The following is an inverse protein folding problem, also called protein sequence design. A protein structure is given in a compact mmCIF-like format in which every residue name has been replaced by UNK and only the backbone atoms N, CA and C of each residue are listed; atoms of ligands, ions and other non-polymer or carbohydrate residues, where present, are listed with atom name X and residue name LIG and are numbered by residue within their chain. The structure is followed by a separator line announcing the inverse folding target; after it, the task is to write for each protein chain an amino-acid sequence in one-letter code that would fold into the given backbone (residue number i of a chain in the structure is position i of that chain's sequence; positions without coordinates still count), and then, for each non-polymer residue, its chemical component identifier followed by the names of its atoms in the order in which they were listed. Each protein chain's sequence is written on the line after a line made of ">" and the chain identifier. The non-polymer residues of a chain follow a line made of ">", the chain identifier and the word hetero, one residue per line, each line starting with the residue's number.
data_IF_695986600330
#
_entry.id   IF_695986600330
#
_cell.length_a   1.000
_cell.length_b   1.000
_cell.length_c   1.000
_cell.angle_alpha   90.00
_cell.angle_beta   90.00
_cell.angle_gamma   90.00
#
_symmetry.space_group_name_H-M   'P 1'
#
loop_
_entity.id
_entity.type
_entity.pdbx_description
1 polymer ?
2 branched ?
3 branched ?
4 non-polymer ?
5 water ?
#
# COMPACT_ATOMS: atom_id res chain seq x y z
N UNK A 99 -2.32 1.58 25.56
CA UNK A 99 -0.94 2.02 25.76
C UNK A 99 -0.24 2.27 24.43
N UNK A 100 -0.64 3.35 23.76
CA UNK A 100 -0.05 3.74 22.48
C UNK A 100 -0.64 5.09 22.08
N UNK A 101 -0.04 5.68 21.04
CA UNK A 101 -0.60 6.86 20.40
C UNK A 101 -1.52 6.43 19.25
N UNK A 102 -2.40 7.35 18.83
CA UNK A 102 -3.60 7.05 18.05
C UNK A 102 -3.30 6.09 16.89
N UNK A 103 -2.62 6.49 15.78
CA UNK A 103 -2.28 5.45 14.79
C UNK A 103 -0.86 4.92 14.99
N UNK A 104 -0.72 3.60 14.99
CA UNK A 104 0.60 2.97 15.01
C UNK A 104 1.37 3.42 13.79
N UNK A 105 2.55 4.01 13.94
CA UNK A 105 3.29 4.49 12.76
C UNK A 105 3.92 3.36 11.96
N UNK A 106 4.05 3.60 10.66
CA UNK A 106 4.65 2.63 9.76
C UNK A 106 6.15 2.53 10.01
N UNK A 107 6.65 1.31 10.18
CA UNK A 107 8.05 1.08 10.55
C UNK A 107 8.90 0.92 9.29
N UNK A 108 9.99 1.67 9.22
CA UNK A 108 10.90 1.61 8.09
C UNK A 108 12.15 0.81 8.46
N UNK A 109 12.96 0.52 7.45
CA UNK A 109 14.14 -0.31 7.61
C UNK A 109 15.35 0.39 7.03
N UNK A 110 16.53 -0.06 7.44
CA UNK A 110 17.77 0.53 6.95
C UNK A 110 18.15 0.01 5.56
N UNK A 111 17.56 -1.11 5.12
CA UNK A 111 17.83 -1.63 3.78
C UNK A 111 16.71 -2.56 3.38
N UNK A 112 16.64 -2.86 2.08
CA UNK A 112 15.61 -3.74 1.55
C UNK A 112 16.21 -5.12 1.29
N UNK A 113 15.82 -6.15 2.05
CA UNK A 113 16.35 -7.48 1.78
C UNK A 113 15.91 -8.01 0.43
N UNK A 114 16.73 -8.90 -0.13
CA UNK A 114 16.34 -9.59 -1.34
C UNK A 114 15.15 -10.49 -1.05
N UNK A 115 14.28 -10.72 -2.03
CA UNK A 115 13.11 -11.59 -1.80
C UNK A 115 13.53 -13.03 -1.59
N UNK A 116 12.86 -13.69 -0.65
CA UNK A 116 13.10 -15.11 -0.44
C UNK A 116 12.78 -15.88 -1.71
N UNK A 117 13.59 -16.88 -2.06
CA UNK A 117 13.29 -17.67 -3.28
C UNK A 117 11.91 -18.31 -3.26
N UNK A 118 11.33 -18.54 -2.09
CA UNK A 118 9.98 -19.07 -2.01
C UNK A 118 8.98 -18.13 -2.69
N UNK A 119 9.25 -16.83 -2.66
CA UNK A 119 8.38 -15.84 -3.30
C UNK A 119 8.68 -15.79 -4.78
N UNK A 120 7.74 -16.23 -5.61
CA UNK A 120 7.84 -16.16 -7.05
C UNK A 120 6.57 -15.53 -7.60
N UNK A 121 6.72 -14.68 -8.61
CA UNK A 121 5.58 -13.98 -9.18
C UNK A 121 5.19 -14.62 -10.50
N UNK A 122 3.88 -14.71 -10.75
CA UNK A 122 3.41 -15.18 -12.06
C UNK A 122 3.68 -14.11 -13.13
N UNK A 123 3.39 -12.86 -12.81
CA UNK A 123 3.73 -11.72 -13.67
C UNK A 123 4.88 -10.95 -13.04
N UNK A 124 5.85 -10.56 -13.86
CA UNK A 124 7.07 -9.95 -13.33
C UNK A 124 6.80 -8.52 -12.86
N UNK A 125 7.49 -8.14 -11.77
CA UNK A 125 7.35 -6.81 -11.21
C UNK A 125 8.19 -5.82 -12.00
N UNK A 126 7.55 -4.71 -12.40
CA UNK A 126 8.23 -3.62 -13.09
C UNK A 126 9.01 -4.12 -14.32
N UNK A 127 8.33 -4.68 -15.32
CA UNK A 127 9.05 -5.32 -16.42
C UNK A 127 9.84 -4.36 -17.29
N UNK A 128 9.38 -3.11 -17.43
CA UNK A 128 10.04 -2.13 -18.29
C UNK A 128 10.75 -1.03 -17.50
N UNK A 129 11.02 -1.28 -16.21
CA UNK A 129 11.60 -0.26 -15.35
C UNK A 129 12.99 0.18 -15.73
N UNK A 130 13.11 1.45 -16.13
CA UNK A 130 14.36 2.15 -16.44
C UNK A 130 14.82 2.95 -15.24
N UNK A 131 16.13 3.19 -15.10
CA UNK A 131 16.59 4.07 -14.02
C UNK A 131 16.08 5.49 -14.22
N UNK A 132 15.88 6.18 -13.10
CA UNK A 132 15.32 7.54 -13.14
C UNK A 132 16.38 8.49 -13.68
N UNK A 133 16.13 9.14 -14.83
CA UNK A 133 17.14 10.03 -15.41
C UNK A 133 17.26 11.33 -14.62
N UNK A 134 18.33 12.06 -14.91
CA UNK A 134 18.60 13.37 -14.30
C UNK A 134 18.16 14.44 -15.28
N UNK A 135 17.28 15.33 -14.83
CA UNK A 135 16.75 16.39 -15.69
C UNK A 135 17.62 17.64 -15.64
N UNK A 136 17.50 18.47 -16.68
CA UNK A 136 18.11 19.79 -16.65
C UNK A 136 17.35 20.68 -15.67
N UNK A 137 18.09 21.50 -14.92
CA UNK A 137 17.49 22.24 -13.81
C UNK A 137 16.32 23.12 -14.24
N UNK A 138 16.48 23.86 -15.33
CA UNK A 138 15.46 24.78 -15.80
C UNK A 138 14.41 24.11 -16.68
N UNK A 139 14.29 22.77 -16.60
CA UNK A 139 13.27 22.06 -17.36
C UNK A 139 11.89 22.32 -16.77
N UNK A 140 10.87 22.23 -17.61
CA UNK A 140 9.48 22.29 -17.19
C UNK A 140 8.86 20.91 -17.32
N UNK A 141 8.43 20.35 -16.20
CA UNK A 141 7.96 18.97 -16.12
C UNK A 141 6.51 18.97 -15.67
N UNK A 142 5.61 18.68 -16.59
CA UNK A 142 4.21 18.51 -16.25
C UNK A 142 4.03 17.25 -15.40
N UNK A 143 3.25 17.39 -14.33
CA UNK A 143 2.96 16.31 -13.39
C UNK A 143 1.49 15.95 -13.52
N UNK A 144 1.23 14.69 -13.87
CA UNK A 144 -0.09 14.14 -14.15
C UNK A 144 -0.55 13.20 -13.04
N UNK A 145 -1.85 13.22 -12.78
CA UNK A 145 -2.51 12.23 -11.94
C UNK A 145 -3.01 11.08 -12.80
N UNK A 146 -2.68 9.84 -12.40
CA UNK A 146 -3.02 8.64 -13.16
C UNK A 146 -3.82 7.69 -12.28
N UNK A 147 -5.00 7.29 -12.77
CA UNK A 147 -5.86 6.35 -12.05
C UNK A 147 -6.53 5.42 -13.03
N UNK A 148 -6.68 4.16 -12.64
CA UNK A 148 -7.33 3.14 -13.45
C UNK A 148 -7.84 2.05 -12.52
N UNK A 149 -8.89 1.33 -12.92
CA UNK A 149 -9.40 0.25 -12.07
C UNK A 149 -8.43 -0.92 -12.00
N UNK A 150 -8.36 -1.54 -10.84
CA UNK A 150 -7.48 -2.68 -10.61
C UNK A 150 -7.91 -3.89 -11.44
N UNK A 161 -17.74 -2.63 -3.53
CA UNK A 161 -16.37 -2.46 -3.96
C UNK A 161 -16.49 -2.51 -5.45
N UNK A 162 -17.05 -1.44 -5.99
CA UNK A 162 -17.07 -1.21 -7.43
C UNK A 162 -15.90 -0.36 -7.89
N UNK A 163 -15.39 0.51 -7.03
CA UNK A 163 -14.38 1.51 -7.39
C UNK A 163 -13.11 1.20 -6.61
N UNK A 164 -12.35 0.23 -7.08
CA UNK A 164 -11.05 -0.11 -6.51
C UNK A 164 -10.00 0.26 -7.54
N UNK A 165 -9.40 1.44 -7.37
CA UNK A 165 -8.53 2.01 -8.38
C UNK A 165 -7.05 1.87 -8.04
N UNK A 166 -6.22 1.81 -9.09
CA UNK A 166 -4.77 1.83 -8.97
C UNK A 166 -4.26 3.24 -9.30
N UNK A 167 -3.33 3.73 -8.49
CA UNK A 167 -2.82 5.09 -8.62
C UNK A 167 -1.39 5.09 -9.15
N UNK A 168 -1.06 6.15 -9.90
CA UNK A 168 0.28 6.36 -10.43
C UNK A 168 0.43 7.83 -10.78
N UNK A 169 1.68 8.25 -10.98
CA UNK A 169 2.01 9.63 -11.30
C UNK A 169 2.69 9.68 -12.66
N UNK A 170 2.27 10.62 -13.49
CA UNK A 170 2.88 10.84 -14.79
C UNK A 170 3.78 12.06 -14.80
N UNK A 171 4.82 12.00 -15.63
CA UNK A 171 5.74 13.12 -15.82
C UNK A 171 5.97 13.30 -17.30
N UNK A 172 5.89 14.54 -17.76
CA UNK A 172 6.29 14.86 -19.12
C UNK A 172 7.24 16.05 -19.07
N UNK A 173 8.30 15.98 -19.84
CA UNK A 173 9.23 17.10 -19.89
C UNK A 173 9.12 17.79 -21.23
N UNK A 174 9.48 19.08 -21.24
CA UNK A 174 9.47 19.84 -22.49
C UNK A 174 10.77 19.67 -23.26
N UNK A 175 11.90 19.54 -22.55
CA UNK A 175 13.19 19.40 -23.21
C UNK A 175 13.40 17.96 -23.68
N UNK A 176 13.21 16.98 -22.79
CA UNK A 176 13.35 15.57 -23.18
C UNK A 176 12.35 15.18 -24.27
N UNK A 177 11.15 15.75 -24.24
CA UNK A 177 10.04 15.34 -25.10
C UNK A 177 9.31 14.11 -24.59
N UNK A 178 10.05 13.13 -24.08
CA UNK A 178 9.45 11.89 -23.58
C UNK A 178 8.71 12.15 -22.29
N UNK A 179 7.84 11.20 -21.95
CA UNK A 179 7.10 11.20 -20.69
C UNK A 179 7.32 9.86 -19.99
N UNK A 180 6.96 9.81 -18.71
CA UNK A 180 7.27 8.67 -17.87
C UNK A 180 6.13 8.40 -16.90
N UNK A 181 6.05 7.15 -16.46
CA UNK A 181 5.10 6.70 -15.44
C UNK A 181 5.87 6.29 -14.20
N UNK A 182 5.32 6.62 -13.03
CA UNK A 182 5.90 6.19 -11.76
C UNK A 182 4.80 5.65 -10.83
N UNK A 183 5.01 4.46 -10.29
CA UNK A 183 4.03 3.80 -9.44
C UNK A 183 4.75 3.03 -8.34
N UNK A 184 3.97 2.43 -7.45
CA UNK A 184 4.50 1.72 -6.28
C UNK A 184 3.51 0.61 -5.98
N UNK A 185 3.90 -0.64 -6.14
CA UNK A 185 2.95 -1.72 -5.98
C UNK A 185 3.67 -2.98 -5.52
N UNK A 186 2.94 -4.08 -5.48
CA UNK A 186 3.40 -5.32 -4.88
C UNK A 186 4.34 -6.07 -5.82
N UNK A 187 5.36 -6.69 -5.24
CA UNK A 187 6.28 -7.50 -6.03
C UNK A 187 5.63 -8.82 -6.42
N UNK A 188 4.73 -9.35 -5.59
CA UNK A 188 4.08 -10.62 -5.83
C UNK A 188 2.56 -10.49 -5.68
N UNK A 189 2.06 -9.28 -5.91
CA UNK A 189 0.63 -8.95 -6.02
C UNK A 189 -0.12 -8.95 -4.69
N UNK A 190 -1.38 -8.53 -4.78
CA UNK A 190 -2.12 -8.05 -3.61
C UNK A 190 -2.34 -9.16 -2.60
N UNK A 191 -2.81 -10.32 -3.07
CA UNK A 191 -3.08 -11.42 -2.14
C UNK A 191 -1.86 -11.81 -1.32
N UNK A 192 -0.70 -11.90 -1.97
CA UNK A 192 0.52 -12.21 -1.23
C UNK A 192 0.90 -11.07 -0.28
N UNK A 193 0.49 -9.84 -0.58
CA UNK A 193 0.73 -8.79 0.41
C UNK A 193 -0.31 -8.74 1.52
N UNK A 194 -1.44 -9.42 1.37
CA UNK A 194 -2.53 -9.32 2.34
C UNK A 194 -2.65 -10.54 3.25
N UNK A 195 -2.38 -11.74 2.73
CA UNK A 195 -2.49 -12.96 3.51
C UNK A 195 -1.25 -13.81 3.34
N UNK A 196 -0.82 -14.51 4.39
CA UNK A 196 0.43 -15.26 4.34
C UNK A 196 0.23 -16.68 3.82
N UNK A 197 1.35 -17.32 3.50
CA UNK A 197 1.38 -18.73 3.14
C UNK A 197 1.77 -19.55 4.37
N UNK A 198 1.19 -20.73 4.49
CA UNK A 198 1.47 -21.64 5.59
C UNK A 198 2.31 -22.78 5.04
N UNK A 199 3.54 -22.86 5.48
CA UNK A 199 4.46 -23.91 5.09
C UNK A 199 4.71 -24.85 6.27
N UNK A 200 4.70 -26.16 6.05
CA UNK A 200 4.74 -27.10 7.18
C UNK A 200 6.07 -27.16 7.91
N UNK A 201 7.15 -26.67 7.31
CA UNK A 201 8.46 -26.66 7.95
C UNK A 201 8.70 -25.41 8.79
N UNK A 202 7.67 -24.61 9.02
CA UNK A 202 7.81 -23.38 9.80
C UNK A 202 6.65 -23.18 10.76
N UNK A 203 6.98 -22.80 12.00
CA UNK A 203 5.94 -22.55 12.99
C UNK A 203 5.17 -21.27 12.68
N UNK A 204 5.84 -20.28 12.07
CA UNK A 204 5.22 -18.99 11.76
C UNK A 204 4.77 -18.93 10.31
N UNK A 205 3.68 -18.21 10.04
CA UNK A 205 3.26 -18.03 8.64
C UNK A 205 4.21 -17.09 7.89
N UNK A 206 4.45 -17.42 6.63
CA UNK A 206 5.44 -16.76 5.79
C UNK A 206 4.77 -15.77 4.84
N UNK A 207 5.34 -14.57 4.73
CA UNK A 207 4.78 -13.51 3.92
C UNK A 207 5.68 -13.17 2.74
N UNK A 208 5.06 -12.88 1.60
CA UNK A 208 5.75 -12.30 0.45
C UNK A 208 5.16 -10.92 0.18
N UNK A 209 5.32 -10.00 1.13
CA UNK A 209 4.54 -8.78 1.19
C UNK A 209 5.35 -7.53 0.83
N UNK A 210 6.35 -7.67 -0.04
CA UNK A 210 7.19 -6.54 -0.39
C UNK A 210 6.54 -5.73 -1.51
N UNK A 211 6.50 -4.42 -1.32
CA UNK A 211 6.11 -3.50 -2.38
C UNK A 211 7.21 -2.48 -2.61
N UNK A 212 7.24 -1.92 -3.81
CA UNK A 212 8.35 -1.04 -4.16
C UNK A 212 7.91 -0.10 -5.29
N UNK A 213 8.79 0.83 -5.62
CA UNK A 213 8.55 1.83 -6.65
C UNK A 213 8.99 1.32 -8.01
N UNK A 214 8.28 1.75 -9.04
CA UNK A 214 8.58 1.38 -10.41
C UNK A 214 8.51 2.62 -11.28
N UNK A 215 9.53 2.83 -12.11
CA UNK A 215 9.63 3.99 -12.97
C UNK A 215 10.06 3.54 -14.36
N UNK A 216 9.33 4.00 -15.39
CA UNK A 216 9.64 3.58 -16.76
C UNK A 216 9.19 4.65 -17.74
N UNK A 217 9.74 4.58 -18.95
CA UNK A 217 9.41 5.52 -20.01
C UNK A 217 8.00 5.31 -20.53
N UNK A 218 7.36 6.41 -20.90
CA UNK A 218 6.08 6.37 -21.61
C UNK A 218 4.89 6.40 -20.67
N UNK A 219 3.81 7.00 -21.18
CA UNK A 219 2.51 7.01 -20.50
C UNK A 219 1.51 6.36 -21.44
N UNK A 220 0.85 5.30 -20.95
CA UNK A 220 -0.15 4.57 -21.74
C UNK A 220 -1.50 5.25 -21.56
N UNK A 221 -1.80 6.21 -22.43
CA UNK A 221 -2.99 7.05 -22.29
C UNK A 221 -4.26 6.20 -22.23
N UNK A 222 -4.39 5.22 -23.13
CA UNK A 222 -5.61 4.42 -23.20
C UNK A 222 -5.86 3.71 -21.87
N UNK A 223 -4.79 3.26 -21.21
CA UNK A 223 -4.92 2.52 -19.96
C UNK A 223 -5.62 3.36 -18.89
N UNK A 224 -5.33 4.65 -18.85
CA UNK A 224 -5.85 5.52 -17.79
C UNK A 224 -7.11 6.28 -18.20
N UNK A 225 -7.22 6.68 -19.45
CA UNK A 225 -8.35 7.50 -19.89
C UNK A 225 -9.61 6.69 -20.14
N UNK A 226 -9.49 5.37 -20.34
CA UNK A 226 -10.65 4.54 -20.64
C UNK A 226 -11.63 4.53 -19.48
N UNK A 227 -11.27 3.87 -18.37
CA UNK A 227 -12.14 3.75 -17.21
C UNK A 227 -11.50 4.38 -15.98
N UNK A 228 -10.77 5.48 -16.17
CA UNK A 228 -10.08 6.13 -15.09
C UNK A 228 -9.84 7.60 -15.35
N UNK A 229 -8.73 8.12 -14.82
CA UNK A 229 -8.44 9.55 -14.82
C UNK A 229 -7.03 9.80 -15.35
N UNK A 230 -6.89 10.84 -16.16
CA UNK A 230 -5.59 11.32 -16.63
C UNK A 230 -5.70 12.84 -16.70
N UNK A 231 -5.18 13.52 -15.69
CA UNK A 231 -5.30 14.98 -15.58
C UNK A 231 -3.99 15.53 -15.05
N UNK A 232 -3.52 16.61 -15.68
CA UNK A 232 -2.34 17.31 -15.19
C UNK A 232 -2.68 18.02 -13.88
N UNK A 233 -1.81 17.86 -12.88
CA UNK A 233 -2.00 18.51 -11.60
C UNK A 233 -0.93 19.54 -11.28
N UNK A 234 0.25 19.48 -11.90
CA UNK A 234 1.27 20.46 -11.55
C UNK A 234 2.25 20.64 -12.71
N UNK A 235 3.18 21.58 -12.51
CA UNK A 235 4.35 21.74 -13.37
C UNK A 235 5.51 22.12 -12.47
N UNK A 236 6.55 21.28 -12.47
CA UNK A 236 7.68 21.46 -11.57
C UNK A 236 8.95 21.65 -12.40
N UNK A 237 9.94 22.27 -11.78
CA UNK A 237 11.23 22.42 -12.41
C UNK A 237 11.97 21.07 -12.45
N UNK A 238 12.94 20.98 -13.35
CA UNK A 238 13.80 19.81 -13.36
C UNK A 238 14.51 19.60 -12.04
N UNK A 239 15.04 20.69 -11.47
CA UNK A 239 15.67 20.64 -10.15
C UNK A 239 14.79 19.91 -9.14
N UNK A 240 13.57 20.42 -8.93
CA UNK A 240 12.58 19.77 -8.08
C UNK A 240 12.52 18.27 -8.38
N UNK A 241 12.29 17.95 -9.65
CA UNK A 241 12.21 16.55 -10.06
C UNK A 241 13.43 15.78 -9.57
N UNK A 242 14.63 16.28 -9.87
CA UNK A 242 15.84 15.59 -9.46
C UNK A 242 15.83 15.34 -7.97
N UNK A 243 15.51 16.39 -7.19
CA UNK A 243 15.44 16.24 -5.75
C UNK A 243 14.42 15.17 -5.37
N UNK A 244 13.25 15.24 -6.00
CA UNK A 244 12.21 14.24 -5.78
C UNK A 244 12.78 12.85 -6.04
N UNK A 245 13.47 12.71 -7.17
CA UNK A 245 14.07 11.43 -7.52
C UNK A 245 14.87 10.88 -6.34
N UNK A 246 15.76 11.72 -5.78
CA UNK A 246 16.59 11.26 -4.68
C UNK A 246 15.72 10.72 -3.55
N UNK A 247 14.71 11.49 -3.14
CA UNK A 247 13.85 11.04 -2.06
C UNK A 247 13.25 9.68 -2.37
N UNK A 248 12.77 9.51 -3.61
CA UNK A 248 12.14 8.24 -4.00
C UNK A 248 13.09 7.09 -3.69
N UNK A 249 14.35 7.22 -4.11
CA UNK A 249 15.33 6.16 -3.88
C UNK A 249 15.39 5.83 -2.40
N UNK A 250 15.55 6.85 -1.55
CA UNK A 250 15.60 6.60 -0.12
C UNK A 250 14.34 5.88 0.33
N UNK A 251 13.18 6.40 -0.07
CA UNK A 251 11.91 5.78 0.28
C UNK A 251 11.89 4.32 -0.18
N UNK A 252 12.35 4.08 -1.41
CA UNK A 252 12.30 2.74 -1.96
C UNK A 252 13.12 1.77 -1.12
N UNK A 253 14.15 2.25 -0.44
CA UNK A 253 14.97 1.34 0.34
C UNK A 253 14.59 1.29 1.81
N UNK A 254 13.68 2.16 2.27
CA UNK A 254 13.32 2.14 3.69
C UNK A 254 11.90 1.65 3.92
N UNK A 255 10.97 1.96 3.02
CA UNK A 255 9.62 1.42 3.08
C UNK A 255 9.49 0.22 2.16
N UNK A 256 9.62 -0.98 2.72
CA UNK A 256 9.85 -2.16 1.90
C UNK A 256 8.63 -3.08 1.79
N UNK A 257 7.62 -2.95 2.66
CA UNK A 257 6.51 -3.88 2.66
C UNK A 257 5.19 -3.16 2.39
N UNK A 258 4.33 -3.84 1.63
CA UNK A 258 3.01 -3.34 1.25
C UNK A 258 1.97 -3.78 2.29
N UNK A 259 1.09 -2.86 2.65
CA UNK A 259 0.02 -3.15 3.61
C UNK A 259 -1.31 -2.66 3.06
N UNK A 260 -2.33 -3.53 3.12
CA UNK A 260 -3.60 -3.32 2.44
C UNK A 260 -4.62 -2.56 3.29
N UNK A 261 -4.79 -2.93 4.56
CA UNK A 261 -5.94 -2.50 5.35
C UNK A 261 -5.71 -1.14 5.99
N UNK A 262 -6.68 -0.25 5.84
CA UNK A 262 -6.84 0.91 6.72
C UNK A 262 -7.78 0.50 7.84
N UNK A 263 -7.34 0.63 9.10
CA UNK A 263 -8.14 0.21 10.25
C UNK A 263 -8.59 1.46 11.00
N UNK A 264 -9.90 1.64 11.09
CA UNK A 264 -10.50 2.81 11.71
C UNK A 264 -11.53 2.38 12.74
N UNK A 265 -11.87 3.30 13.64
CA UNK A 265 -12.84 3.00 14.70
C UNK A 265 -14.27 2.95 14.17
N UNK A 266 -14.60 3.82 13.22
CA UNK A 266 -15.95 3.91 12.68
C UNK A 266 -15.89 4.74 11.39
N UNK A 267 -16.92 4.63 10.53
CA UNK A 267 -16.95 5.46 9.32
C UNK A 267 -17.25 6.92 9.57
N UNK A 268 -17.46 7.31 10.83
CA UNK A 268 -17.78 8.69 11.16
C UNK A 268 -16.57 9.60 10.88
N UNK A 269 -16.85 10.90 10.80
CA UNK A 269 -15.79 11.89 10.71
C UNK A 269 -15.26 12.20 12.10
N UNK A 270 -13.93 12.27 12.22
CA UNK A 270 -13.30 12.41 13.51
C UNK A 270 -13.10 11.10 14.26
N UNK A 271 -13.56 9.98 13.71
CA UNK A 271 -13.33 8.69 14.33
C UNK A 271 -11.84 8.37 14.35
N UNK A 272 -11.42 7.68 15.41
CA UNK A 272 -10.00 7.41 15.60
C UNK A 272 -9.49 6.37 14.62
N UNK A 273 -8.29 6.61 14.08
CA UNK A 273 -7.67 5.71 13.11
C UNK A 273 -6.61 4.86 13.82
N UNK A 274 -6.74 3.54 13.71
CA UNK A 274 -5.78 2.63 14.32
C UNK A 274 -4.58 2.37 13.44
N UNK A 275 -4.78 2.18 12.13
CA UNK A 275 -3.71 1.84 11.21
C UNK A 275 -3.96 2.50 9.87
N UNK A 276 -2.89 3.02 9.26
CA UNK A 276 -2.90 3.51 7.89
C UNK A 276 -2.30 2.46 6.98
N UNK A 277 -2.88 2.29 5.80
CA UNK A 277 -2.31 1.38 4.82
C UNK A 277 -1.03 1.96 4.25
N UNK A 278 -0.33 1.14 3.46
CA UNK A 278 0.93 1.54 2.81
C UNK A 278 0.94 0.91 1.43
N UNK A 279 0.34 1.59 0.46
CA UNK A 279 0.07 1.02 -0.86
C UNK A 279 0.45 2.05 -1.92
N UNK A 280 -0.15 1.91 -3.11
CA UNK A 280 0.20 2.79 -4.23
C UNK A 280 -0.28 4.22 -4.00
N UNK A 281 -1.51 4.38 -3.52
CA UNK A 281 -2.06 5.71 -3.30
C UNK A 281 -1.25 6.47 -2.25
N UNK A 282 -0.86 5.80 -1.17
CA UNK A 282 -0.03 6.44 -0.16
C UNK A 282 1.31 6.88 -0.73
N UNK A 283 1.87 6.10 -1.67
CA UNK A 283 3.10 6.53 -2.32
C UNK A 283 2.88 7.79 -3.14
N UNK A 284 1.79 7.85 -3.90
CA UNK A 284 1.49 9.05 -4.68
C UNK A 284 1.37 10.26 -3.75
N UNK A 285 0.65 10.09 -2.62
CA UNK A 285 0.47 11.19 -1.69
C UNK A 285 1.79 11.61 -1.06
N UNK A 286 2.66 10.64 -0.77
CA UNK A 286 3.99 10.97 -0.25
C UNK A 286 4.78 11.79 -1.26
N UNK A 287 4.76 11.39 -2.53
CA UNK A 287 5.46 12.14 -3.57
C UNK A 287 4.92 13.56 -3.68
N UNK A 288 3.60 13.72 -3.64
CA UNK A 288 3.02 15.05 -3.79
C UNK A 288 3.34 15.93 -2.58
N UNK A 289 3.32 15.36 -1.38
CA UNK A 289 3.73 16.13 -0.20
C UNK A 289 5.19 16.56 -0.30
N UNK A 290 6.06 15.65 -0.76
CA UNK A 290 7.47 16.00 -0.95
C UNK A 290 7.64 17.12 -1.96
N UNK A 291 6.89 17.06 -3.08
CA UNK A 291 6.96 18.14 -4.05
C UNK A 291 6.45 19.44 -3.44
N UNK A 292 5.43 19.36 -2.59
CA UNK A 292 4.96 20.57 -1.90
C UNK A 292 6.03 21.15 -1.01
N UNK A 293 6.86 20.30 -0.39
CA UNK A 293 7.97 20.80 0.42
C UNK A 293 8.91 21.66 -0.41
N UNK A 294 9.12 21.30 -1.68
CA UNK A 294 10.01 22.06 -2.55
C UNK A 294 9.38 23.37 -3.03
N UNK A 295 8.10 23.59 -2.76
CA UNK A 295 7.40 24.77 -3.21
C UNK A 295 6.48 24.57 -4.39
N UNK A 296 6.37 23.34 -4.90
CA UNK A 296 5.50 23.09 -6.04
C UNK A 296 4.06 23.43 -5.69
N UNK A 297 3.32 23.89 -6.69
CA UNK A 297 1.95 24.38 -6.53
C UNK A 297 1.02 23.53 -7.39
N UNK A 298 0.02 22.93 -6.76
CA UNK A 298 -0.91 22.04 -7.45
C UNK A 298 -2.17 22.78 -7.88
N UNK A 299 -2.73 22.38 -9.02
CA UNK A 299 -4.05 22.85 -9.43
C UNK A 299 -5.10 22.39 -8.41
N UNK A 300 -6.27 23.03 -8.45
CA UNK A 300 -7.33 22.67 -7.52
C UNK A 300 -8.32 21.78 -8.26
N UNK A 301 -8.10 20.48 -8.13
CA UNK A 301 -8.89 19.45 -8.78
C UNK A 301 -9.29 18.45 -7.71
N UNK A 302 -10.52 17.97 -7.76
CA UNK A 302 -10.95 16.94 -6.83
C UNK A 302 -10.17 15.66 -7.10
N UNK A 303 -9.41 15.20 -6.11
CA UNK A 303 -8.63 13.97 -6.22
C UNK A 303 -9.16 12.97 -5.19
N UNK A 304 -9.83 11.93 -5.66
CA UNK A 304 -10.36 10.89 -4.79
C UNK A 304 -9.51 9.62 -4.91
N UNK A 305 -9.37 8.92 -3.80
CA UNK A 305 -8.59 7.69 -3.75
C UNK A 305 -9.44 6.57 -3.17
N UNK A 306 -9.09 5.34 -3.56
CA UNK A 306 -9.68 4.14 -3.01
C UNK A 306 -9.03 3.85 -1.66
N UNK A 307 -9.85 3.53 -0.67
CA UNK A 307 -9.35 3.13 0.64
C UNK A 307 -10.18 1.96 1.14
N UNK A 308 -9.51 0.85 1.44
CA UNK A 308 -10.15 -0.35 1.96
C UNK A 308 -10.06 -0.31 3.49
N UNK A 309 -11.23 -0.26 4.14
CA UNK A 309 -11.33 -0.03 5.57
C UNK A 309 -11.86 -1.26 6.29
N UNK A 310 -11.18 -1.60 7.39
CA UNK A 310 -11.69 -2.45 8.46
C UNK A 310 -12.13 -1.55 9.62
N UNK A 311 -13.25 -1.89 10.23
CA UNK A 311 -13.80 -1.14 11.35
C UNK A 311 -13.78 -2.02 12.59
N UNK A 312 -13.12 -1.54 13.64
CA UNK A 312 -12.92 -2.33 14.85
C UNK A 312 -12.75 -1.41 16.03
N UNK A 313 -12.77 -2.01 17.23
CA UNK A 313 -12.41 -1.31 18.43
C UNK A 313 -10.90 -1.13 18.53
N UNK A 314 -10.44 -0.77 19.72
CA UNK A 314 -9.02 -0.55 19.93
C UNK A 314 -8.26 -1.87 19.78
N UNK A 315 -7.27 -1.94 18.91
CA UNK A 315 -6.54 -3.20 18.73
C UNK A 315 -5.69 -3.55 19.94
N UNK A 316 -5.36 -4.84 20.05
CA UNK A 316 -4.52 -5.36 21.11
C UNK A 316 -3.27 -5.96 20.47
N UNK A 317 -2.11 -5.65 21.07
CA UNK A 317 -0.83 -6.15 20.57
C UNK A 317 -0.64 -7.60 21.02
N UNK A 318 -0.59 -8.53 20.07
CA UNK A 318 -0.35 -9.94 20.37
C UNK A 318 1.12 -10.31 20.34
N UNK A 319 1.87 -9.82 19.35
CA UNK A 319 3.31 -10.05 19.40
C UNK A 319 4.01 -10.33 18.10
N UNK A 320 5.35 -10.33 18.12
CA UNK A 320 6.11 -10.56 16.92
C UNK A 320 6.10 -12.06 16.56
N UNK A 321 6.80 -12.40 15.47
CA UNK A 321 6.70 -13.75 14.90
C UNK A 321 7.32 -14.80 15.80
N UNK A 322 8.36 -14.45 16.57
CA UNK A 322 8.94 -15.40 17.50
C UNK A 322 8.25 -15.37 18.87
N UNK A 323 7.54 -14.29 19.20
CA UNK A 323 6.82 -14.21 20.46
C UNK A 323 5.49 -14.95 20.41
N UNK A 324 5.08 -15.43 19.24
CA UNK A 324 3.80 -16.13 19.07
C UNK A 324 4.02 -17.57 18.62
N UNK A 325 4.79 -17.76 17.56
CA UNK A 325 5.06 -19.08 17.01
C UNK A 325 6.48 -19.52 17.37
N UNK A 326 6.63 -20.80 17.69
CA UNK A 326 7.90 -21.31 18.13
C UNK A 326 7.84 -21.81 19.56
N UNK A 327 8.99 -22.17 20.12
CA UNK A 327 8.98 -22.71 21.49
C UNK A 327 8.53 -21.70 22.54
N UNK A 328 9.11 -20.51 22.55
CA UNK A 328 8.76 -19.48 23.53
C UNK A 328 7.59 -18.68 23.01
N UNK A 329 6.41 -19.29 23.08
CA UNK A 329 5.20 -18.63 22.60
C UNK A 329 3.97 -19.44 22.93
N UNK A 330 2.82 -18.80 22.70
CA UNK A 330 1.52 -19.43 22.92
C UNK A 330 1.20 -20.38 21.76
N UNK A 331 0.70 -21.57 22.12
CA UNK A 331 0.33 -22.57 21.12
C UNK A 331 -1.11 -22.39 20.64
N UNK A 332 -2.05 -22.24 21.59
CA UNK A 332 -3.46 -22.10 21.23
C UNK A 332 -3.69 -20.89 20.35
N UNK A 333 -3.03 -19.76 20.66
CA UNK A 333 -3.22 -18.56 19.86
C UNK A 333 -2.55 -18.69 18.50
N UNK A 334 -1.38 -19.33 18.45
CA UNK A 334 -0.75 -19.55 17.15
C UNK A 334 -1.61 -20.39 16.23
N UNK A 335 -2.19 -21.46 16.77
CA UNK A 335 -3.11 -22.27 15.98
C UNK A 335 -4.38 -21.50 15.66
N UNK A 336 -4.75 -20.53 16.50
CA UNK A 336 -5.91 -19.69 16.21
C UNK A 336 -5.64 -18.79 15.02
N UNK A 337 -4.48 -18.14 14.98
CA UNK A 337 -4.12 -17.31 13.84
C UNK A 337 -4.03 -18.15 12.58
N UNK A 338 -3.42 -19.34 12.69
CA UNK A 338 -3.33 -20.23 11.53
C UNK A 338 -4.72 -20.61 11.02
N UNK A 339 -5.63 -20.96 11.93
CA UNK A 339 -6.99 -21.30 11.53
C UNK A 339 -7.71 -20.10 10.92
N UNK A 340 -7.34 -18.88 11.34
CA UNK A 340 -7.92 -17.68 10.75
C UNK A 340 -7.41 -17.46 9.33
N UNK A 341 -6.13 -17.75 9.10
CA UNK A 341 -5.52 -17.43 7.80
C UNK A 341 -5.81 -18.50 6.75
N UNK A 342 -5.94 -19.76 7.17
CA UNK A 342 -6.09 -20.86 6.21
C UNK A 342 -7.19 -20.67 5.17
N UNK A 343 -8.40 -20.20 5.50
CA UNK A 343 -9.43 -20.10 4.46
C UNK A 343 -9.11 -19.11 3.35
N UNK A 344 -8.31 -18.08 3.64
CA UNK A 344 -8.04 -17.04 2.65
C UNK A 344 -7.16 -17.51 1.51
N UNK A 345 -6.81 -18.80 1.47
CA UNK A 345 -5.94 -19.32 0.43
C UNK A 345 -6.25 -20.79 0.19
N UNK A 346 -6.25 -21.23 -1.07
CA UNK A 346 -6.35 -22.66 -1.37
C UNK A 346 -4.99 -23.36 -1.20
N UNK A 353 -14.21 -23.78 -1.88
CA UNK A 353 -14.40 -22.34 -1.74
C UNK A 353 -15.45 -22.03 -0.67
N UNK A 354 -16.71 -22.44 -0.94
CA UNK A 354 -17.82 -22.10 -0.05
C UNK A 354 -17.47 -22.33 1.41
N UNK A 355 -16.78 -23.43 1.71
CA UNK A 355 -16.35 -23.71 3.07
C UNK A 355 -15.49 -22.56 3.60
N UNK A 356 -14.53 -22.10 2.78
CA UNK A 356 -13.68 -20.99 3.19
C UNK A 356 -14.49 -19.72 3.39
N UNK A 357 -15.47 -19.48 2.52
CA UNK A 357 -16.32 -18.30 2.66
C UNK A 357 -17.08 -18.32 3.98
N UNK A 358 -17.59 -19.49 4.37
CA UNK A 358 -18.32 -19.58 5.64
C UNK A 358 -17.39 -19.43 6.83
N UNK A 359 -16.18 -20.01 6.75
CA UNK A 359 -15.21 -19.81 7.82
C UNK A 359 -14.89 -18.33 7.99
N UNK A 360 -14.66 -17.63 6.87
CA UNK A 360 -14.33 -16.22 6.93
C UNK A 360 -15.48 -15.41 7.49
N UNK A 361 -16.71 -15.70 7.05
CA UNK A 361 -17.86 -14.97 7.56
C UNK A 361 -18.07 -15.22 9.05
N UNK A 362 -17.76 -16.43 9.51
CA UNK A 362 -17.96 -16.70 10.93
C UNK A 362 -16.90 -16.04 11.79
N UNK A 363 -15.65 -16.03 11.32
CA UNK A 363 -14.60 -15.36 12.08
C UNK A 363 -14.80 -13.85 12.09
N UNK A 364 -15.11 -13.27 10.93
CA UNK A 364 -15.11 -11.82 10.80
C UNK A 364 -16.44 -11.21 11.23
N UNK A 365 -17.56 -11.81 10.83
CA UNK A 365 -18.87 -11.22 11.11
C UNK A 365 -19.43 -11.77 12.41
N UNK A 366 -19.65 -13.08 12.47
CA UNK A 366 -20.32 -13.67 13.62
C UNK A 366 -19.51 -13.43 14.89
N UNK A 367 -18.24 -13.82 14.89
CA UNK A 367 -17.39 -13.71 16.06
C UNK A 367 -16.63 -12.39 16.14
N UNK A 368 -16.70 -11.55 15.10
CA UNK A 368 -16.14 -10.19 15.12
C UNK A 368 -14.65 -10.22 15.46
N UNK A 369 -13.89 -11.01 14.72
CA UNK A 369 -12.47 -11.17 14.97
C UNK A 369 -11.68 -11.00 13.69
N UNK A 370 -10.57 -10.25 13.78
CA UNK A 370 -9.62 -10.13 12.69
C UNK A 370 -8.22 -10.19 13.27
N UNK A 371 -7.29 -10.79 12.52
CA UNK A 371 -5.89 -10.86 12.90
C UNK A 371 -5.07 -10.05 11.91
N UNK A 372 -4.46 -8.97 12.38
CA UNK A 372 -3.80 -8.00 11.52
C UNK A 372 -2.29 -8.12 11.66
N UNK A 373 -1.62 -8.42 10.54
CA UNK A 373 -0.17 -8.34 10.42
C UNK A 373 0.21 -6.92 10.07
N UNK A 374 1.00 -6.28 10.94
CA UNK A 374 1.41 -4.90 10.73
C UNK A 374 2.77 -4.69 11.40
N UNK A 375 3.70 -4.08 10.66
CA UNK A 375 5.07 -3.86 11.14
C UNK A 375 5.71 -5.19 11.55
N UNK A 376 5.35 -6.27 10.86
CA UNK A 376 5.84 -7.61 11.16
C UNK A 376 5.52 -7.99 12.60
N UNK A 377 4.36 -7.56 13.07
CA UNK A 377 3.83 -7.94 14.37
C UNK A 377 2.35 -8.28 14.22
N UNK A 378 1.81 -8.99 15.20
CA UNK A 378 0.44 -9.49 15.14
C UNK A 378 -0.43 -8.76 16.14
N UNK A 379 -1.55 -8.22 15.65
CA UNK A 379 -2.56 -7.52 16.43
C UNK A 379 -3.92 -8.18 16.27
N UNK A 380 -4.80 -7.95 17.23
CA UNK A 380 -6.18 -8.43 17.18
C UNK A 380 -7.12 -7.25 16.96
N UNK A 381 -8.05 -7.42 16.02
CA UNK A 381 -9.05 -6.41 15.69
C UNK A 381 -10.44 -6.90 16.09
N UNK A 382 -11.06 -6.31 17.11
CA UNK A 382 -12.46 -6.63 17.40
C UNK A 382 -13.41 -5.92 16.44
N UNK A 383 -13.78 -6.59 15.36
CA UNK A 383 -14.58 -6.00 14.29
C UNK A 383 -15.93 -5.41 14.75
N UNK A 384 -16.46 -4.47 13.99
CA UNK A 384 -17.66 -3.73 14.36
C UNK A 384 -18.28 -3.13 13.10
N UNK A 385 -19.45 -2.47 13.27
CA UNK A 385 -19.98 -1.52 12.30
C UNK A 385 -20.16 -2.19 10.92
N UNK A 386 -19.96 -1.54 9.77
CA UNK A 386 -20.00 -2.30 8.51
C UNK A 386 -18.79 -3.18 8.26
N UNK A 387 -17.91 -3.39 9.25
CA UNK A 387 -16.81 -4.35 9.15
C UNK A 387 -15.82 -3.98 8.04
N UNK A 388 -16.15 -4.28 6.79
CA UNK A 388 -15.24 -4.06 5.65
C UNK A 388 -15.94 -3.16 4.65
N UNK A 389 -15.51 -1.92 4.55
CA UNK A 389 -16.06 -0.99 3.57
C UNK A 389 -14.97 -0.54 2.61
N UNK A 390 -15.34 -0.35 1.35
CA UNK A 390 -14.42 0.15 0.33
C UNK A 390 -14.91 1.53 -0.09
N UNK A 391 -14.18 2.56 0.28
CA UNK A 391 -14.59 3.93 -0.02
C UNK A 391 -13.73 4.51 -1.13
N UNK A 392 -14.27 5.54 -1.78
CA UNK A 392 -13.57 6.31 -2.81
C UNK A 392 -13.70 7.78 -2.43
N UNK A 393 -12.85 8.23 -1.50
CA UNK A 393 -13.03 9.51 -0.83
C UNK A 393 -11.94 10.49 -1.22
N UNK A 394 -12.23 11.78 -1.03
CA UNK A 394 -11.30 12.84 -1.40
C UNK A 394 -10.16 12.94 -0.40
N UNK A 395 -8.93 12.96 -0.92
CA UNK A 395 -7.76 13.39 -0.18
C UNK A 395 -7.16 14.57 -0.94
N UNK A 396 -7.29 15.79 -0.42
CA UNK A 396 -6.91 16.96 -1.21
C UNK A 396 -5.42 17.01 -1.52
N UNK A 397 -5.10 17.63 -2.66
CA UNK A 397 -3.70 17.86 -3.00
C UNK A 397 -3.07 18.80 -1.98
N UNK A 398 -1.78 18.61 -1.67
CA UNK A 398 -1.19 19.33 -0.54
C UNK A 398 -1.02 20.82 -0.82
N UNK A 399 -1.14 21.61 0.24
CA UNK A 399 -0.90 23.05 0.18
C UNK A 399 -0.12 23.50 1.41
X LIG B 1 2.11 -15.47 -4.44
X LIG B 1 2.23 -15.45 -5.97
X LIG B 1 2.32 -16.88 -6.52
X LIG B 1 3.33 -17.73 -5.76
X LIG B 1 3.16 -17.56 -4.24
X LIG B 1 4.26 -18.22 -3.45
X LIG B 1 1.17 -14.02 -7.65
X LIG B 1 -0.11 -13.40 -8.12
X LIG B 1 1.09 -14.75 -6.54
X LIG B 1 2.69 -16.82 -7.89
X LIG B 1 3.06 -19.08 -6.07
X LIG B 1 3.18 -16.17 -3.90
X LIG B 1 5.54 -17.74 -3.84
X LIG B 1 2.23 -13.86 -8.26
X LIG B 2 4.15 -19.73 -6.74
X LIG B 2 3.92 -21.25 -6.60
X LIG B 2 4.98 -22.02 -7.37
X LIG B 2 5.08 -21.54 -8.80
X LIG B 2 5.31 -20.04 -8.81
X LIG B 2 5.37 -19.45 -10.21
X LIG B 2 2.79 -21.71 -4.46
X LIG B 2 2.97 -22.11 -3.03
X LIG B 2 3.90 -21.63 -5.20
X LIG B 2 4.68 -23.41 -7.34
X LIG B 2 6.13 -22.20 -9.49
X LIG B 2 4.22 -19.39 -8.13
X LIG B 2 4.08 -19.39 -10.80
X LIG B 2 1.68 -21.45 -4.94
X LIG C 1 12.75 0.11 -6.11
X LIG C 1 13.36 0.32 -7.49
X LIG C 1 13.07 -0.87 -8.41
X LIG C 1 13.41 -2.19 -7.73
X LIG C 1 12.80 -2.25 -6.34
X LIG C 1 13.21 -3.47 -5.56
X LIG C 1 13.39 2.75 -7.91
X LIG C 1 12.72 3.89 -8.62
X LIG C 1 12.84 1.55 -8.10
X LIG C 1 13.83 -0.70 -9.60
X LIG C 1 12.84 -3.27 -8.47
X LIG C 1 13.21 -1.11 -5.57
X LIG C 1 14.56 -3.38 -5.12
X LIG C 1 14.38 2.92 -7.21
X LIG C 2 13.67 -3.77 -9.55
X LIG C 2 13.16 -5.15 -9.95
X LIG C 2 14.02 -5.69 -11.09
X LIG C 2 13.99 -4.71 -12.27
X LIG C 2 14.41 -3.31 -11.80
X LIG C 2 14.24 -2.26 -12.87
X LIG C 2 14.18 -6.40 -8.07
X LIG C 2 13.91 -7.38 -6.97
X LIG C 2 13.12 -6.07 -8.83
X LIG C 2 13.53 -6.97 -11.51
X LIG C 2 14.85 -5.17 -13.30
X LIG C 2 13.62 -2.89 -10.68
X LIG C 2 13.50 -1.15 -12.39
X LIG C 2 15.30 -5.95 -8.29
X LIG C 3 14.11 -5.36 -14.53
X LIG C 3 14.88 -4.65 -15.67
X LIG C 3 14.15 -4.84 -16.99
X LIG C 3 13.86 -6.33 -17.25
X LIG C 3 13.13 -6.96 -16.04
X LIG C 3 12.91 -8.46 -16.19
X LIG C 3 16.17 -5.23 -15.84
X LIG C 3 14.88 -4.29 -18.09
X LIG C 3 13.05 -6.49 -18.40
X LIG C 3 13.93 -6.74 -14.84
X LIG C 3 12.99 -9.08 -14.92
X LIG D 1 3.27 10.48 -23.70
X LIG D 1 1.90 11.07 -23.97
X LIG D 1 1.17 10.22 -25.01
X LIG D 1 2.01 10.09 -26.27
X LIG D 1 3.43 9.61 -25.94
X LIG D 1 4.35 9.66 -27.13
X LIG D 1 1.04 12.29 -22.02
X LIG D 1 0.17 12.23 -20.80
X LIG D 1 1.11 11.18 -22.75
X LIG D 1 -0.09 10.84 -25.32
X LIG D 1 1.40 9.17 -27.16
X LIG D 1 4.02 10.42 -24.91
X LIG D 1 5.60 9.03 -26.86
X LIG D 1 1.66 13.31 -22.33
X LIG E 1 -15.00 12.05 -3.80
X LIG E 1 -16.37 11.77 -4.43
X LIG E 1 -17.44 12.66 -3.79
X LIG E 1 -17.41 12.54 -2.27
X LIG E 1 -16.00 12.81 -1.76
X LIG E 1 -15.85 12.61 -0.27
X LIG E 1 -16.43 10.99 -6.75
X LIG E 1 -16.35 11.37 -8.19
X LIG E 1 -16.33 11.98 -5.86
X LIG E 1 -18.72 12.27 -4.27
X LIG E 1 -18.30 13.48 -1.68
X LIG E 1 -15.08 11.90 -2.39
X LIG E 1 -14.88 13.48 0.27
X LIG E 1 -16.57 9.81 -6.40
#
# INVERSE_FOLDING_TARGET
>A
XRRNLRLGPSSGADAQGQGAPRPGLAAPRXLLPPASQASRGSGSTGCSLXAQEVDTAQGAEXRRGAGAARGRASWCWALALLWLAVVPGWSRVSGIPSRRHWPVPYKRFDFRPKPDPYCQAKYTFCPTGSPIPVMEGDDDIEVFRLQAPVWEFKYGDLLGHLKIMHDAIGFRSTLTGKNYTMEWYELFQLGNCTFPHLRPEMDAPFWCNQGAACFFEGIDDVHWKENGTLVQVATISGNMFNQMAKWVKQDNETGIYYETWNVKASPEKGAETWFDSYDCSKFVLRTFNKLAEFGAEFKNIETNYTRIFLYSGEPTYLGNETSVFGPTGNKTLGLAIKRFYYPFKPHLPTKEFLLSLLQIFDAVIVHKQFYLFYNFEYWFLPMKFPFIKITYEEIPLPIRNKTLSGL
>B hetero
1 NAG C1 C2 C3 C4 C5 C6 C7 C8 N2 O3 O4 O5 O6 O7
2 NAG C1 C2 C3 C4 C5 C6 C7 C8 N2 O3 O4 O5 O6 O7
>C hetero
1 NAG C1 C2 C3 C4 C5 C6 C7 C8 N2 O3 O4 O5 O6 O7
2 NAG C1 C2 C3 C4 C5 C6 C7 C8 N2 O3 O4 O5 O6 O7
3 BMA C1 C2 C3 C4 C5 C6 O2 O3 O4 O5 O6
>D hetero
1 NAG C1 C2 C3 C4 C5 C6 C7 C8 N2 O3 O4 O5 O6 O7
>E hetero
1 NAG C1 C2 C3 C4 C5 C6 C7 C8 N2 O3 O4 O5 O6 O7
#
